data_IF_705257901937
#
_entry.id   IF_705257901937
#
_cell.length_a   1.000
_cell.length_b   1.000
_cell.length_c   1.000
_cell.angle_alpha   90.00
_cell.angle_beta   90.00
_cell.angle_gamma   90.00
#
_symmetry.space_group_name_H-M   'P 1'
#
loop_
_entity.id
_entity.type
_entity.pdbx_description
1 polymer ?
#
# COMPACT_ATOMS: atom_id res chain seq x y z
N UNK A 1 17.51 -13.42 -4.21
CA UNK A 1 16.63 -12.49 -4.18
C UNK A 1 15.79 -12.71 -3.57
N UNK A 2 15.61 -11.75 -2.74
CA UNK A 2 14.63 -11.86 -1.62
C UNK A 2 13.23 -11.93 -2.14
N UNK A 3 12.15 -12.54 -2.01
CA UNK A 3 10.97 -12.48 -2.54
C UNK A 3 9.51 -12.46 -1.23
N UNK A 4 8.57 -11.19 -1.22
CA UNK A 4 7.79 -11.42 -1.01
C UNK A 4 6.45 -12.40 -1.17
N UNK A 5 5.94 -13.00 -0.33
CA UNK A 5 5.06 -14.48 -1.03
C UNK A 5 3.87 -13.11 -0.96
N UNK A 6 2.78 -13.56 -1.79
CA UNK A 6 1.28 -12.79 -2.32
C UNK A 6 0.42 -12.87 -0.72
N UNK A 7 1.03 -14.15 -0.30
CA UNK A 7 -0.01 -14.50 0.65
C UNK A 7 0.23 -13.19 2.23
N UNK A 8 1.57 -12.96 1.79
CA UNK A 8 1.96 -11.71 2.88
C UNK A 8 0.49 -10.43 3.25
N UNK A 9 1.04 -10.05 1.71
CA UNK A 9 -0.10 -8.61 1.22
C UNK A 9 -1.27 -9.18 1.68
N UNK A 10 -1.96 -10.54 1.20
CA UNK A 10 -3.56 -11.06 1.34
C UNK A 10 -3.87 -10.63 2.72
N UNK A 11 -3.11 -11.23 3.61
CA UNK A 11 -3.02 -10.97 5.25
C UNK A 11 -3.51 -9.85 5.17
N UNK A 12 -2.52 -8.92 5.29
CA UNK A 12 -2.54 -7.33 5.36
C UNK A 12 -4.04 -6.97 5.18
N UNK A 13 -4.10 -7.17 3.68
CA UNK A 13 -5.51 -6.89 3.79
C UNK A 13 -6.81 -7.08 4.52
N UNK A 14 -6.95 -8.56 5.00
CA UNK A 14 -7.73 -9.11 5.61
C UNK A 14 -7.72 -8.21 6.63
N UNK A 15 -6.78 -7.91 7.50
CA UNK A 15 -6.64 -7.47 8.86
C UNK A 15 -7.19 -5.61 8.95
N UNK A 16 -7.11 -5.51 7.55
CA UNK A 16 -7.85 -3.97 7.15
C UNK A 16 -8.90 -3.75 7.21
N UNK A 17 -9.75 -5.35 7.24
CA UNK A 17 -11.24 -5.23 6.77
C UNK A 17 -11.44 -4.46 5.64
N UNK A 18 -11.05 -4.66 4.69
CA UNK A 18 -11.13 -3.35 3.63
C UNK A 18 -12.44 -4.23 2.61
N UNK A 19 -13.18 -3.29 2.54
CA UNK A 19 -14.69 -3.74 1.62
C UNK A 19 -13.92 -3.71 0.18
N UNK A 20 -13.33 -4.78 -0.45
CA UNK A 20 -13.00 -5.23 -1.56
C UNK A 20 -14.06 -5.51 -2.35
N UNK A 21 -14.45 -4.72 -3.56
CA UNK A 21 -15.50 -5.04 -4.18
C UNK A 21 -14.78 -6.09 -5.36
N UNK A 22 -14.74 -7.06 -6.22
CA UNK A 22 -14.25 -7.52 -7.07
C UNK A 22 -13.13 -6.75 -8.28
N UNK A 23 -13.78 -5.49 -8.13
CA UNK A 23 -12.75 -4.60 -9.15
C UNK A 23 -11.74 -3.61 -8.58
N UNK A 24 -12.25 -2.64 -7.14
CA UNK A 24 -11.74 -1.57 -6.71
C UNK A 24 -11.64 -1.31 -5.07
N UNK A 25 -10.80 -1.12 -4.63
CA UNK A 25 -10.48 -0.65 -3.62
C UNK A 25 -11.08 1.11 -3.13
N UNK A 26 -11.88 1.29 -2.04
CA UNK A 26 -12.33 2.51 -1.49
C UNK A 26 -11.57 2.77 -0.54
N UNK A 27 -10.46 3.54 -0.41
CA UNK A 27 -9.50 3.99 0.84
C UNK A 27 -9.36 5.43 1.07
N UNK A 28 -9.92 5.76 2.19
CA UNK A 28 -9.39 7.21 2.68
C UNK A 28 -7.93 7.12 2.56
N UNK A 29 -7.40 8.80 2.44
CA UNK A 29 -6.18 8.99 2.96
C UNK A 29 -4.97 8.41 4.25
N UNK A 30 -5.99 8.05 5.25
CA UNK A 30 -5.33 7.51 6.39
C UNK A 30 -5.26 6.07 6.26
N UNK A 31 -6.67 5.11 5.78
CA UNK A 31 -6.41 3.84 5.51
C UNK A 31 -5.71 3.66 4.99
N UNK A 32 -5.16 3.99 3.07
CA UNK A 32 -4.29 4.16 2.58
C UNK A 32 -2.90 4.13 3.24
N UNK A 33 -2.37 4.84 4.24
CA UNK A 33 -1.34 5.21 5.01
C UNK A 33 -1.02 4.14 5.42
N UNK A 34 -1.79 3.37 6.68
CA UNK A 34 -1.83 2.36 7.86
C UNK A 34 -1.79 0.92 6.82
N UNK A 35 -2.43 0.84 5.55
CA UNK A 35 -2.03 -0.01 4.31
C UNK A 35 -1.05 -0.29 4.15
N UNK A 36 -0.38 0.89 3.64
CA UNK A 36 0.98 1.03 3.18
C UNK A 36 2.21 0.45 4.19
N UNK A 37 1.60 1.44 5.18
CA UNK A 37 2.84 0.96 6.62
C UNK A 37 2.90 -0.39 7.28
N UNK A 38 1.51 -0.97 7.33
CA UNK A 38 1.69 -2.61 7.63
C UNK A 38 1.88 -3.31 6.52
N UNK A 39 1.95 -3.43 5.10
CA UNK A 39 2.67 -4.16 4.18
C UNK A 39 4.38 -3.93 4.30
N UNK A 40 4.53 -2.79 4.84
CA UNK A 40 5.99 -2.64 4.40
C UNK A 40 6.81 -3.37 5.46
N UNK A 41 6.16 -2.90 6.84
CA UNK A 41 6.66 -3.29 8.05
C UNK A 41 6.38 -4.63 8.04
N UNK A 42 5.37 -5.75 7.80
CA UNK A 42 5.29 -6.75 7.56
C UNK A 42 6.59 -7.27 6.22
N UNK A 43 6.62 -6.77 5.05
CA UNK A 43 8.01 -6.72 4.52
C UNK A 43 9.10 -6.52 5.14
N UNK A 44 9.62 -5.80 6.00
CA UNK A 44 10.84 -5.87 6.59
C UNK A 44 11.09 -6.88 7.59
N UNK A 45 10.66 -7.69 7.86
CA UNK A 45 10.55 -8.42 8.86
C UNK A 45 11.03 -9.85 8.00
N UNK A 46 11.18 -9.76 6.77
CA UNK A 46 11.41 -10.77 5.68
C UNK A 46 12.62 -10.63 4.96
N UNK A 47 13.18 -9.29 4.48
CA UNK A 47 13.66 -9.18 3.89
C UNK A 47 14.87 -9.03 4.71
N UNK A 48 16.45 -9.49 3.65
CA UNK A 48 17.76 -9.59 4.58
C UNK A 48 17.79 -8.40 4.24
N UNK A 49 17.48 -7.02 3.57
CA UNK A 49 18.23 -5.82 3.32
C UNK A 49 17.22 -4.86 3.98
N UNK A 50 17.61 -4.01 5.10
CA UNK A 50 16.56 -2.83 5.70
C UNK A 50 16.26 -1.96 4.82
N UNK A 51 15.08 -1.19 4.76
CA UNK A 51 14.85 -0.04 4.06
C UNK A 51 13.84 0.66 4.76
N UNK A 52 13.97 2.21 4.43
CA UNK A 52 13.21 3.01 5.33
C UNK A 52 11.81 2.93 4.89
N UNK A 53 11.21 2.52 5.98
CA UNK A 53 9.55 1.67 5.92
C UNK A 53 8.45 3.67 5.54
N UNK A 54 8.67 4.43 6.42
CA UNK A 54 8.11 5.79 6.27
C UNK A 54 8.27 6.00 4.82
N UNK A 55 9.73 6.14 4.44
CA UNK A 55 10.40 6.56 2.57
C UNK A 55 9.04 6.15 1.82
N UNK A 56 9.24 4.91 2.09
CA UNK A 56 8.26 3.76 0.81
C UNK A 56 6.99 4.14 0.59
N UNK A 57 6.49 4.20 2.56
CA UNK A 57 4.65 4.59 2.53
C UNK A 57 4.81 5.94 1.62
N UNK A 58 5.05 6.68 2.06
CA UNK A 58 5.08 8.02 1.49
C UNK A 58 5.34 8.01 -0.38
N UNK A 59 6.55 7.50 -0.94
CA UNK A 59 6.70 7.72 -2.38
C UNK A 59 6.04 6.49 -3.14
N UNK A 60 4.92 5.66 -2.43
CA UNK A 60 3.89 4.77 -3.09
C UNK A 60 2.88 5.11 -3.04
N UNK A 61 2.37 5.98 -1.81
CA UNK A 61 1.19 6.90 -1.44
C UNK A 61 1.28 7.77 -2.59
N UNK A 62 2.17 8.77 -2.72
CA UNK A 62 2.61 9.90 -3.88
C UNK A 62 2.32 9.34 -5.19
N UNK A 63 3.04 7.99 -5.67
CA UNK A 63 2.78 7.03 -6.71
C UNK A 63 1.18 7.13 -7.10
N UNK A 64 0.65 6.28 -6.01
CA UNK A 64 -0.96 5.71 -6.32
C UNK A 64 -1.99 6.90 -6.70
N UNK A 65 -1.60 7.85 -5.68
CA UNK A 65 -2.34 9.33 -5.98
C UNK A 65 -2.62 9.89 -7.15
N UNK A 66 -0.77 10.13 -7.98
CA UNK A 66 -0.75 10.58 -9.04
C UNK A 66 -1.11 9.89 -10.17
N UNK A 67 -1.73 8.69 -10.26
CA UNK A 67 -1.79 7.50 -10.96
C UNK A 67 -3.45 7.30 -10.76
N UNK A 68 -4.46 7.35 -9.75
CA UNK A 68 -5.58 6.68 -9.29
C UNK A 68 -6.29 8.01 -9.02
N UNK A 69 -5.84 9.30 -8.30
CA UNK A 69 -6.56 10.58 -8.03
C UNK A 69 -7.04 11.42 -9.15
N UNK A 70 -8.37 10.80 -9.42
CA UNK A 70 -8.93 11.00 -11.10
C UNK A 70 -9.41 13.03 -10.82
N UNK A 71 -9.20 13.18 -9.61
CA UNK A 71 -9.62 14.81 -8.79
C UNK A 71 -8.53 15.87 -9.73
N UNK A 72 -7.43 15.10 -9.98
CA UNK A 72 -5.76 15.82 -10.58
C UNK A 72 -6.03 15.86 -11.73
N UNK A 73 -6.73 15.30 -12.59
CA UNK A 73 -6.67 15.19 -13.94
C UNK A 73 -8.16 16.22 -14.25
N UNK A 74 -8.95 16.72 -13.87
CA UNK A 74 -10.02 17.61 -14.38
C UNK A 74 -9.28 19.01 -14.98
N UNK A 75 -8.16 19.63 -15.07
CA UNK A 75 -7.37 20.48 -15.90
C UNK A 75 -6.63 20.09 -16.88
N UNK A 76 -5.76 19.06 -17.12
CA UNK A 76 -5.19 18.43 -18.07
C UNK A 76 -5.74 18.24 -19.35
#
# INVERSE_FOLDING_TARGET
MDRVALNLIKRVFEQHRILSTDLYLTLDDAELENLLYDIFFATSKILTRPFDISLSVNLTKYFLMNVYDTSKNEFA
#
